data_IF_989210719951
#
_entry.id   IF_989210719951
#
_cell.length_a   1.000
_cell.length_b   1.000
_cell.length_c   1.000
_cell.angle_alpha   90.00
_cell.angle_beta   90.00
_cell.angle_gamma   90.00
#
_symmetry.space_group_name_H-M   'P 1'
#
loop_
_entity.id
_entity.type
_entity.pdbx_description
1 polymer ?
#
# COMPACT_ATOMS: atom_id res chain seq x y z
N UNK A 1 -48.29 -49.64 -8.73
CA UNK A 1 -47.80 -48.30 -8.10
C UNK A 1 -46.28 -47.77 -8.50
N UNK A 2 -45.58 -47.28 -10.04
CA UNK A 2 -46.04 -45.90 -10.33
C UNK A 2 -45.27 -44.92 -9.64
N UNK A 3 -44.14 -44.05 -9.50
CA UNK A 3 -43.59 -43.14 -10.35
C UNK A 3 -42.39 -42.50 -9.90
N UNK A 4 -41.31 -43.17 -10.90
CA UNK A 4 -40.43 -41.47 -11.60
C UNK A 4 -40.04 -40.79 -10.58
N UNK A 5 -38.36 -40.60 -10.73
CA UNK A 5 -37.51 -39.33 -11.39
C UNK A 5 -37.64 -38.30 -11.24
N UNK A 6 -36.69 -37.71 -10.37
CA UNK A 6 -35.71 -36.45 -11.16
C UNK A 6 -34.98 -36.35 -9.89
N UNK A 7 -33.31 -36.01 -10.80
CA UNK A 7 -33.01 -35.06 -11.66
C UNK A 7 -32.26 -33.97 -11.23
N UNK A 8 -30.99 -33.56 -11.33
CA UNK A 8 -29.82 -32.59 -11.15
C UNK A 8 -29.25 -32.49 -10.34
N UNK A 9 -28.00 -32.63 -11.43
CA UNK A 9 -26.50 -32.84 -10.86
C UNK A 9 -26.41 -31.17 -10.83
N UNK A 10 -25.95 -30.57 -10.06
CA UNK A 10 -25.04 -29.80 -9.80
C UNK A 10 -23.27 -29.56 -9.85
N UNK A 11 -22.83 -30.06 -11.58
CA UNK A 11 -21.92 -30.26 -11.73
C UNK A 11 -21.30 -28.65 -12.10
N UNK A 12 -21.27 -27.93 -10.92
CA UNK A 12 -20.16 -26.96 -11.02
C UNK A 12 -18.76 -27.11 -11.63
N UNK A 13 -19.05 -27.21 -12.97
CA UNK A 13 -17.76 -27.45 -13.87
C UNK A 13 -16.78 -26.19 -13.67
N UNK A 14 -16.09 -26.37 -13.03
CA UNK A 14 -14.37 -25.68 -13.13
C UNK A 14 -13.89 -25.65 -14.36
N UNK A 15 -14.00 -25.03 -14.90
CA UNK A 15 -13.65 -24.65 -16.01
C UNK A 15 -12.13 -24.35 -15.94
N UNK A 16 -11.31 -25.44 -15.79
CA UNK A 16 -9.96 -25.08 -16.20
C UNK A 16 -9.66 -25.10 -17.25
N UNK A 17 -9.40 -23.50 -17.18
CA UNK A 17 -8.46 -23.27 -18.23
C UNK A 17 -7.52 -23.91 -18.65
N UNK A 18 -7.48 -24.48 -20.17
CA UNK A 18 -6.44 -25.41 -20.58
C UNK A 18 -4.99 -24.62 -20.98
N UNK A 19 -3.68 -24.75 -19.81
CA UNK A 19 -2.58 -24.23 -19.74
C UNK A 19 -2.09 -23.99 -20.85
N UNK A 20 -1.98 -23.17 -21.90
CA UNK A 20 -1.63 -22.83 -22.93
C UNK A 20 -0.03 -22.65 -22.02
N UNK A 21 0.98 -23.65 -22.27
CA UNK A 21 2.08 -22.82 -21.78
C UNK A 21 3.16 -22.41 -22.85
N UNK A 22 2.89 -21.20 -22.98
CA UNK A 22 3.83 -20.14 -23.49
C UNK A 22 4.40 -19.82 -22.63
N UNK A 23 5.96 -19.95 -22.49
CA UNK A 23 7.03 -19.70 -22.11
C UNK A 23 7.34 -18.21 -21.91
N UNK A 24 6.23 -17.00 -21.42
CA UNK A 24 6.16 -15.70 -21.23
C UNK A 24 5.38 -15.67 -19.90
N UNK A 25 6.00 -14.09 -19.35
CA UNK A 25 5.53 -13.98 -17.93
C UNK A 25 4.03 -13.94 -17.93
N UNK A 26 2.84 -14.56 -16.89
CA UNK A 26 1.72 -14.62 -17.18
C UNK A 26 1.05 -13.70 -16.03
N UNK A 27 0.39 -12.66 -16.70
CA UNK A 27 0.15 -11.28 -15.75
C UNK A 27 -1.73 -11.63 -15.30
N UNK A 28 -1.83 -11.21 -14.18
CA UNK A 28 -3.03 -11.50 -13.04
C UNK A 28 -3.22 -10.11 -12.77
N UNK A 29 -4.65 -9.96 -12.26
CA UNK A 29 -4.92 -8.78 -11.63
C UNK A 29 -5.36 -9.51 -10.13
N UNK A 30 -4.63 -8.46 -9.42
CA UNK A 30 -4.45 -8.78 -7.81
C UNK A 30 -5.58 -7.86 -7.14
N UNK A 31 -6.44 -8.49 -6.38
CA UNK A 31 -7.42 -7.42 -5.52
C UNK A 31 -7.38 -7.55 -4.23
N UNK A 32 -8.24 -7.02 -3.24
CA UNK A 32 -8.18 -6.90 -1.88
C UNK A 32 -9.07 -7.67 -1.50
N UNK A 33 -10.20 -7.34 -1.97
CA UNK A 33 -11.64 -7.83 -1.32
C UNK A 33 -11.97 -9.17 -2.64
N UNK A 34 -12.92 -10.29 -2.06
CA UNK A 34 -13.57 -11.25 -2.81
C UNK A 34 -15.06 -10.41 -3.47
N UNK A 35 -15.11 -9.44 -3.23
CA UNK A 35 -16.37 -8.31 -3.97
C UNK A 35 -15.56 -7.81 -5.13
N UNK A 36 -14.40 -7.54 -5.03
CA UNK A 36 -13.62 -6.68 -6.14
C UNK A 36 -13.45 -8.06 -7.16
N UNK A 37 -12.94 -9.09 -6.74
CA UNK A 37 -12.42 -10.35 -7.60
C UNK A 37 -13.29 -10.69 -8.58
N UNK A 38 -15.06 -11.00 -7.91
CA UNK A 38 -16.20 -11.06 -8.90
C UNK A 38 -16.77 -9.57 -9.33
N UNK A 39 -16.30 -8.45 -9.08
CA UNK A 39 -16.13 -7.35 -10.00
C UNK A 39 -15.92 -7.27 -11.23
N UNK A 40 -14.25 -7.82 -11.41
CA UNK A 40 -12.97 -8.02 -12.19
C UNK A 40 -14.06 -8.75 -13.50
N UNK A 41 -14.00 -9.79 -12.41
CA UNK A 41 -14.89 -11.17 -13.30
C UNK A 41 -15.30 -11.35 -14.13
N UNK A 42 -16.60 -10.41 -13.39
CA UNK A 42 -17.69 -10.15 -14.96
C UNK A 42 -17.49 -8.97 -15.91
N UNK A 43 -16.36 -7.73 -15.25
CA UNK A 43 -16.69 -7.31 -16.95
C UNK A 43 -15.11 -7.87 -17.35
N UNK A 44 -14.60 -8.36 -17.58
CA UNK A 44 -12.98 -8.92 -17.64
C UNK A 44 -12.80 -10.67 -17.87
N UNK A 45 -13.96 -11.32 -18.08
CA UNK A 45 -14.00 -12.77 -17.94
C UNK A 45 -12.16 -13.54 -18.29
N UNK A 46 -11.83 -12.84 -19.70
CA UNK A 46 -10.95 -13.48 -20.13
C UNK A 46 -9.65 -13.38 -19.64
N UNK A 47 -9.67 -11.97 -18.41
CA UNK A 47 -8.25 -12.30 -17.53
C UNK A 47 -8.12 -12.91 -16.04
N UNK A 48 -7.16 -13.45 -15.49
CA UNK A 48 -6.95 -13.97 -14.31
C UNK A 48 -6.89 -12.95 -13.31
N UNK A 49 -7.86 -13.16 -12.27
CA UNK A 49 -8.41 -12.24 -11.19
C UNK A 49 -8.21 -13.32 -9.86
N UNK A 50 -7.48 -12.89 -8.91
CA UNK A 50 -7.03 -13.67 -7.61
C UNK A 50 -7.23 -12.74 -6.45
N UNK A 51 -7.52 -12.97 -5.41
CA UNK A 51 -7.40 -12.15 -3.49
C UNK A 51 -5.06 -12.03 -3.66
N UNK A 52 -5.51 -10.71 -2.70
CA UNK A 52 -4.00 -11.21 -1.93
C UNK A 52 -3.81 -12.37 -1.25
N UNK A 53 -5.04 -12.77 -0.39
CA UNK A 53 -5.03 -13.98 0.44
C UNK A 53 -5.31 -14.97 -0.37
N UNK A 54 -5.59 -15.23 -1.66
CA UNK A 54 -5.01 -16.68 -2.60
C UNK A 54 -3.70 -16.36 -2.48
N UNK A 55 -3.09 -15.51 -3.22
CA UNK A 55 -2.46 -15.55 -3.56
C UNK A 55 -1.19 -15.61 -2.56
N UNK A 56 -1.73 -15.64 -1.35
CA UNK A 56 -0.41 -15.88 0.01
C UNK A 56 -1.01 -17.47 0.18
N UNK A 57 -2.03 -17.62 -0.08
CA UNK A 57 -2.02 -19.62 0.56
C UNK A 57 -1.56 -20.18 -1.10
N UNK A 58 -1.10 -19.32 -1.79
CA UNK A 58 -0.89 -20.72 -2.99
C UNK A 58 0.59 -20.09 -3.25
N UNK A 59 1.55 -19.15 -2.76
CA UNK A 59 3.20 -19.02 -2.63
C UNK A 59 3.58 -19.34 -1.75
N UNK A 60 2.98 -19.64 -0.49
CA UNK A 60 3.31 -20.57 0.68
C UNK A 60 3.28 -21.78 0.45
N UNK A 61 1.74 -22.25 -0.27
CA UNK A 61 1.74 -23.75 -0.89
C UNK A 61 3.41 -24.39 -1.74
N UNK A 62 3.63 -23.22 -2.56
CA UNK A 62 4.70 -23.23 -3.52
C UNK A 62 6.19 -23.37 -2.41
N UNK A 63 6.30 -22.89 -1.30
CA UNK A 63 6.93 -22.95 -0.89
C UNK A 63 8.45 -21.44 -0.63
N UNK A 64 7.63 -20.54 -1.83
CA UNK A 64 8.62 -19.37 -2.09
C UNK A 64 8.41 -18.51 -1.18
N UNK A 65 7.30 -18.16 -0.31
CA UNK A 65 7.29 -17.56 1.04
C UNK A 65 7.18 -18.20 2.08
N UNK A 66 8.03 -17.51 3.16
CA UNK A 66 8.13 -17.80 4.51
C UNK A 66 7.02 -17.57 5.35
N UNK A 67 7.00 -17.83 6.99
CA UNK A 67 5.72 -17.19 6.93
C UNK A 67 5.05 -15.94 7.26
N UNK A 68 4.23 -15.98 7.42
CA UNK A 68 3.91 -14.54 8.25
C UNK A 68 4.51 -13.58 8.95
N UNK A 69 5.05 -12.37 8.17
CA UNK A 69 5.67 -11.50 8.75
C UNK A 69 4.66 -11.46 10.13
N UNK A 70 5.13 -12.08 11.32
CA UNK A 70 4.78 -11.29 12.71
C UNK A 70 5.25 -9.81 13.36
N UNK A 71 4.28 -9.06 12.79
CA UNK A 71 4.37 -7.41 13.76
C UNK A 71 5.03 -6.58 12.49
N UNK A 72 4.55 -6.93 10.77
CA UNK A 72 5.02 -5.64 10.08
C UNK A 72 4.15 -4.36 10.44
N UNK A 73 5.17 -3.55 11.18
CA UNK A 73 4.58 -2.07 11.89
C UNK A 73 4.13 -1.26 10.25
N UNK A 74 3.17 -1.14 10.34
CA UNK A 74 2.25 -0.19 9.16
C UNK A 74 3.83 0.89 9.44
N UNK A 75 3.65 1.71 8.63
CA UNK A 75 4.61 3.39 8.58
C UNK A 75 3.81 4.17 9.32
N UNK A 76 4.22 5.14 9.98
CA UNK A 76 3.11 5.48 11.02
C UNK A 76 2.31 6.43 10.26
N UNK A 77 1.00 6.63 10.08
CA UNK A 77 -0.11 7.79 9.31
C UNK A 77 0.90 8.69 9.48
N UNK A 78 0.69 9.96 8.66
CA UNK A 78 1.48 11.46 8.37
C UNK A 78 1.43 12.31 9.38
N UNK A 79 -0.39 12.05 9.98
CA UNK A 79 -0.89 12.85 11.53
C UNK A 79 0.07 11.98 12.41
N UNK A 80 0.24 10.64 12.63
CA UNK A 80 0.94 10.18 13.94
C UNK A 80 2.70 10.91 13.67
N UNK A 81 3.14 10.96 12.51
CA UNK A 81 4.66 11.18 12.57
C UNK A 81 4.92 13.07 13.15
N UNK A 82 3.79 13.93 12.39
CA UNK A 82 4.15 15.69 12.52
C UNK A 82 3.79 15.16 14.27
N UNK A 83 2.69 14.61 14.78
CA UNK A 83 2.21 14.31 16.76
C UNK A 83 4.23 14.12 17.10
N UNK A 84 4.58 12.92 16.65
CA UNK A 84 5.87 12.43 17.14
C UNK A 84 6.70 13.62 17.18
N UNK A 85 6.93 13.98 15.94
CA UNK A 85 7.98 15.54 15.60
C UNK A 85 7.78 16.18 16.84
N UNK A 86 6.41 16.86 16.97
CA UNK A 86 6.09 17.83 17.35
C UNK A 86 6.38 17.78 18.96
N UNK A 87 6.20 16.31 19.46
CA UNK A 87 6.54 15.62 20.85
C UNK A 87 8.14 16.18 20.88
N UNK A 88 8.99 15.10 19.40
CA UNK A 88 10.32 15.26 19.97
C UNK A 88 10.96 16.96 19.58
N UNK A 89 10.27 17.63 19.39
CA UNK A 89 10.68 19.33 19.21
C UNK A 89 10.47 19.68 20.56
N UNK A 90 9.29 19.94 20.87
CA UNK A 90 8.87 20.42 22.29
C UNK A 90 9.86 19.83 23.73
N UNK A 91 10.28 18.48 23.49
CA UNK A 91 11.33 17.76 24.28
C UNK A 91 12.57 18.63 24.17
N UNK A 92 13.12 18.81 23.13
CA UNK A 92 14.44 19.40 22.86
C UNK A 92 14.52 21.12 23.02
N UNK A 93 13.31 21.48 22.89
CA UNK A 93 12.76 22.83 23.53
C UNK A 93 12.59 23.29 25.22
N UNK A 94 12.16 22.48 25.72
CA UNK A 94 12.21 22.10 26.98
C UNK A 94 13.76 22.36 28.03
N UNK A 95 14.32 21.10 27.24
CA UNK A 95 15.72 20.68 27.68
C UNK A 95 17.23 21.69 27.66
N UNK A 96 16.46 23.09 26.81
CA UNK A 96 17.66 23.94 26.54
C UNK A 96 18.69 23.45 25.63
N UNK A 97 18.32 22.61 25.07
CA UNK A 97 19.76 22.00 24.27
C UNK A 97 20.46 22.94 23.20
N UNK A 98 21.79 22.54 23.56
CA UNK A 98 22.72 23.66 23.14
C UNK A 98 22.82 23.81 21.45
N UNK A 99 22.31 22.38 20.66
CA UNK A 99 22.76 22.99 19.32
C UNK A 99 21.51 23.26 19.08
N UNK A 100 20.06 22.89 19.30
CA UNK A 100 19.06 23.69 18.81
C UNK A 100 18.88 25.21 19.38
N UNK A 101 19.58 25.82 20.12
CA UNK A 101 20.09 27.01 20.21
C UNK A 101 20.84 27.61 19.54
N UNK A 102 21.95 26.94 19.12
CA UNK A 102 22.70 27.32 18.02
C UNK A 102 22.22 27.58 17.20
N UNK A 103 21.22 26.46 16.11
CA UNK A 103 20.67 26.40 15.06
C UNK A 103 19.54 27.35 14.69
N UNK A 104 18.67 27.75 15.72
CA UNK A 104 18.09 28.82 16.07
C UNK A 104 18.85 29.96 16.10
N UNK A 105 19.93 30.37 16.55
CA UNK A 105 20.53 31.95 16.45
C UNK A 105 21.50 31.94 14.80
N UNK A 106 21.76 31.18 13.98
CA UNK A 106 22.34 30.73 12.92
C UNK A 106 21.03 31.19 12.07
N UNK A 107 19.57 30.46 12.24
CA UNK A 107 18.18 30.98 11.52
C UNK A 107 18.14 32.41 11.29
N UNK A 108 18.70 32.80 12.59
CA UNK A 108 18.06 34.69 12.70
C UNK A 108 19.05 35.42 12.17
N UNK A 109 20.50 34.91 12.60
CA UNK A 109 21.67 35.54 11.57
C UNK A 109 21.48 35.41 10.20
N UNK A 110 20.68 34.13 9.78
CA UNK A 110 20.46 34.54 8.12
C UNK A 110 19.55 34.90 7.47
N UNK A 111 18.47 35.17 8.39
CA UNK A 111 17.19 35.90 8.02
C UNK A 111 17.66 37.23 7.85
N UNK A 112 18.31 37.94 9.29
CA UNK A 112 18.83 39.35 9.04
C UNK A 112 19.72 39.85 7.75
N UNK A 113 20.62 38.54 7.36
CA UNK A 113 21.72 39.14 6.09
C UNK A 113 20.85 38.54 4.95
N UNK A 114 19.21 38.13 4.63
CA UNK A 114 18.42 37.77 3.83
C UNK A 114 17.31 38.34 4.07
N UNK A 115 17.57 39.63 4.27
CA UNK A 115 16.04 40.21 4.04
C UNK A 115 14.58 39.51 2.76
N UNK A 116 12.98 39.71 3.29
CA UNK A 116 12.47 39.57 2.49
C UNK A 116 12.83 40.18 1.28
N UNK A 117 12.63 39.66 -0.22
CA UNK A 117 12.43 40.10 -1.57
C UNK A 117 14.02 40.46 -1.88
N UNK A 118 15.26 39.93 -1.00
CA UNK A 118 16.53 39.74 -1.77
C UNK A 118 16.64 38.98 -2.77
N UNK A 119 17.01 39.50 -3.91
CA UNK A 119 16.84 39.34 -5.24
C UNK A 119 16.10 39.33 -6.16
N UNK A 120 14.62 39.80 -5.80
CA UNK A 120 13.74 39.89 -6.56
C UNK A 120 13.84 41.25 -7.47
N UNK A 121 13.98 41.20 -8.46
CA UNK A 121 13.98 42.25 -9.52
C UNK A 121 12.91 43.22 -10.46
N UNK A 122 12.07 42.35 -10.42
CA UNK A 122 10.92 42.48 -11.53
C UNK A 122 9.80 43.03 -10.79
N UNK A 123 9.39 42.48 -9.34
CA UNK A 123 8.06 42.84 -8.87
C UNK A 123 8.70 44.11 -7.29
N UNK A 124 9.14 44.89 -7.67
CA UNK A 124 9.38 46.31 -7.54
C UNK A 124 8.05 47.11 -7.31
N UNK A 125 6.91 47.07 -7.26
CA UNK A 125 6.21 48.49 -7.17
C UNK A 125 6.47 49.75 -5.81
#
# INVERSE_FOLDING_TARGET
>A
MKDQKSGGGDSSKTIIAKKNNSSGIQTFILTRSDVEKKVFGLGYPALPVMTVDELYAQRRAEGIWGPPPSGVQMPPSEEEQADREAEANELTEEADDPERLQQLRNMDEYKDMHRRGWGNRMNRS
#
